data_IF_120606664958
#
_entry.id   IF_120606664958
#
_cell.length_a   1.000
_cell.length_b   1.000
_cell.length_c   1.000
_cell.angle_alpha   90.00
_cell.angle_beta   90.00
_cell.angle_gamma   90.00
#
_symmetry.space_group_name_H-M   'P 1'
#
loop_
_entity.id
_entity.type
_entity.pdbx_description
1 polymer ?
#
# COMPACT_ATOMS: atom_id res chain seq x y z
N UNK A 1 3.24 6.08 20.33
CA UNK A 1 3.66 5.49 18.52
C UNK A 1 4.25 3.98 18.42
N UNK A 2 3.29 3.34 17.83
CA UNK A 2 3.68 2.05 17.97
C UNK A 2 4.82 1.43 17.46
N UNK A 3 5.79 0.70 17.77
CA UNK A 3 7.23 0.20 17.80
C UNK A 3 7.23 -0.95 16.93
N UNK A 4 5.79 -1.32 15.98
CA UNK A 4 5.81 -2.34 15.34
C UNK A 4 6.35 -2.32 13.99
N UNK A 5 7.49 -3.19 13.14
CA UNK A 5 8.12 -3.38 12.12
C UNK A 5 7.20 -3.17 11.12
N UNK A 6 6.70 -3.73 11.01
CA UNK A 6 4.97 -4.41 10.46
C UNK A 6 3.64 -4.02 10.83
N UNK A 7 2.81 -3.80 9.35
CA UNK A 7 1.22 -3.74 9.65
C UNK A 7 0.52 -4.63 8.70
N UNK A 8 -0.01 -5.94 9.29
CA UNK A 8 -1.18 -6.52 8.13
C UNK A 8 -1.57 -5.55 7.37
N UNK A 9 -2.09 -5.19 6.06
CA UNK A 9 -3.01 -4.82 5.27
C UNK A 9 -4.33 -5.28 5.01
N UNK A 10 -5.53 -5.59 5.15
CA UNK A 10 -6.29 -6.23 5.11
C UNK A 10 -7.85 -5.33 4.50
N UNK A 11 -8.69 -5.77 3.27
CA UNK A 11 -9.90 -4.78 3.38
C UNK A 11 -10.78 -5.73 3.35
N UNK A 12 -12.30 -4.59 3.70
CA UNK A 12 -13.34 -5.62 3.13
C UNK A 12 -13.51 -6.39 1.57
N UNK A 13 -13.53 -7.87 1.86
CA UNK A 13 -13.29 -8.17 0.15
C UNK A 13 -14.05 -7.55 -0.98
N UNK A 14 -15.73 -6.71 -0.52
CA UNK A 14 -16.24 -6.13 -1.16
C UNK A 14 -15.71 -4.76 -1.77
N UNK A 15 -14.80 -4.55 -0.63
CA UNK A 15 -13.75 -3.12 -1.29
C UNK A 15 -12.85 -3.40 -2.26
N UNK A 16 -12.19 -4.33 -2.44
CA UNK A 16 -11.20 -5.40 -2.68
C UNK A 16 -12.17 -5.62 -4.41
N UNK A 17 -12.64 -6.24 -4.33
CA UNK A 17 -13.91 -6.17 -5.59
C UNK A 17 -14.48 -4.92 -6.42
N UNK A 18 -14.57 -4.30 -5.73
CA UNK A 18 -15.56 -2.61 -6.11
C UNK A 18 -13.92 -2.02 -6.57
N UNK A 19 -12.63 -2.43 -6.35
CA UNK A 19 -11.53 -1.30 -6.85
C UNK A 19 -11.35 0.06 -5.94
N UNK A 20 -12.30 -0.34 -4.78
CA UNK A 20 -12.72 1.29 -4.02
C UNK A 20 -11.03 1.68 -3.38
N UNK A 21 -11.07 2.65 -3.35
CA UNK A 21 -9.99 3.78 -2.14
C UNK A 21 -10.43 3.89 -1.04
N UNK A 22 -9.28 3.85 -0.19
CA UNK A 22 -10.19 4.18 0.83
C UNK A 22 -8.66 4.79 1.48
N UNK A 23 -9.20 5.57 2.61
CA UNK A 23 -8.07 6.70 3.70
C UNK A 23 -7.11 5.32 4.00
N UNK A 24 -7.53 4.53 4.54
CA UNK A 24 -6.80 3.42 4.77
C UNK A 24 -5.31 2.89 3.52
N UNK A 25 -5.84 2.99 2.52
CA UNK A 25 -5.04 3.06 1.44
C UNK A 25 -3.62 4.20 1.55
N UNK A 26 -3.88 4.96 2.00
CA UNK A 26 -2.86 6.34 2.31
C UNK A 26 -2.04 6.41 3.30
N UNK A 27 -3.04 5.66 4.24
CA UNK A 27 -2.69 6.25 5.70
C UNK A 27 -1.91 4.91 6.23
N UNK A 28 -1.97 3.85 5.79
CA UNK A 28 -0.65 2.76 6.42
C UNK A 28 0.87 2.73 5.43
N UNK A 29 0.80 2.89 4.38
CA UNK A 29 2.30 3.43 4.00
C UNK A 29 2.78 4.97 4.76
N UNK A 30 2.16 5.10 5.46
CA UNK A 30 2.37 6.98 5.87
C UNK A 30 2.72 6.22 7.09
N UNK A 31 2.29 5.32 8.11
CA UNK A 31 2.11 5.40 9.16
C UNK A 31 3.72 4.78 9.72
N UNK A 32 4.77 5.06 8.91
CA UNK A 32 5.71 4.38 9.50
C UNK A 32 5.89 2.91 10.02
N UNK A 33 6.00 1.93 9.34
CA UNK A 33 5.51 0.43 9.48
C UNK A 33 5.82 0.08 7.74
N UNK A 34 6.07 -1.10 7.96
CA UNK A 34 5.84 -2.08 6.47
C UNK A 34 5.04 -2.51 6.49
N UNK A 35 4.20 -2.05 5.38
CA UNK A 35 2.83 -2.77 5.02
C UNK A 35 2.91 -4.36 4.26
N UNK A 36 2.13 -5.38 5.08
CA UNK A 36 2.30 -6.68 4.79
C UNK A 36 0.41 -6.87 4.08
N UNK A 37 0.57 -6.70 2.95
CA UNK A 37 -1.08 -7.30 2.02
C UNK A 37 -1.15 -8.27 2.48
N UNK A 38 -2.44 -8.82 2.64
CA UNK A 38 -3.57 -10.24 2.49
C UNK A 38 -4.74 -9.62 1.48
N UNK A 39 -4.11 -8.81 0.69
CA UNK A 39 -5.21 -8.54 -0.68
C UNK A 39 -4.67 -8.92 -1.66
N UNK A 40 -5.53 -9.29 -2.79
CA UNK A 40 -5.73 -9.50 -4.47
C UNK A 40 -4.26 -8.70 -4.95
N UNK A 41 -3.35 -9.88 -5.38
CA UNK A 41 -1.70 -9.00 -5.85
C UNK A 41 -2.51 -8.02 -7.60
N UNK A 42 -3.51 -8.16 -7.58
CA UNK A 42 -3.94 -7.64 -9.09
C UNK A 42 -3.93 -5.96 -8.73
N UNK A 43 -4.70 -6.03 -7.63
CA UNK A 43 -5.17 -4.75 -6.90
C UNK A 43 -3.96 -3.78 -6.33
N UNK A 44 -3.48 -4.73 -5.75
CA UNK A 44 -1.96 -4.22 -4.67
C UNK A 44 -0.82 -3.72 -6.25
N UNK A 45 -0.94 -4.46 -7.30
CA UNK A 45 -0.04 -4.08 -8.36
C UNK A 45 -0.29 -2.77 -8.61
N UNK A 46 -1.92 -2.12 -9.11
CA UNK A 46 -2.24 -1.45 -9.96
C UNK A 46 -2.13 -0.13 -8.83
N UNK A 47 -2.55 -0.10 -7.74
CA UNK A 47 -2.35 1.24 -6.56
C UNK A 47 -1.16 1.08 -5.77
N UNK A 48 -0.39 0.12 -5.46
CA UNK A 48 1.01 0.84 -5.16
C UNK A 48 1.87 0.22 -6.22
N UNK A 49 1.69 -0.05 -7.08
CA UNK A 49 2.77 -0.35 -7.73
C UNK A 49 3.73 -1.77 -7.79
N UNK A 50 4.00 -1.99 -9.38
CA UNK A 50 4.54 -3.11 -9.35
C UNK A 50 5.65 -3.41 -8.39
N UNK A 51 6.44 -2.90 -7.76
CA UNK A 51 7.28 -3.68 -6.23
C UNK A 51 6.97 -3.74 -4.89
N UNK A 52 5.26 -3.05 -4.58
CA UNK A 52 4.59 -2.88 -3.61
C UNK A 52 4.33 -4.75 -3.63
N UNK A 53 4.30 -5.66 -4.70
CA UNK A 53 4.40 -6.98 -4.83
C UNK A 53 5.34 -7.68 -3.91
N UNK A 54 6.26 -7.36 -3.27
CA UNK A 54 6.85 -7.78 -2.79
C UNK A 54 6.04 -7.61 -0.95
N UNK A 55 5.63 -6.63 -0.86
CA UNK A 55 5.03 -7.00 0.21
C UNK A 55 3.79 -7.92 0.56
N UNK A 56 3.34 -8.48 -0.35
CA UNK A 56 1.81 -9.34 -0.69
C UNK A 56 2.42 -10.68 -0.15
N UNK A 57 1.71 -10.98 1.27
CA UNK A 57 1.65 -12.16 1.70
C UNK A 57 0.81 -13.46 1.23
N UNK A 58 1.94 -14.21 0.36
CA UNK A 58 1.40 -15.06 -0.36
C UNK A 58 0.90 -16.18 0.28
N UNK A 59 -0.43 -17.41 -0.09
CA UNK A 59 -0.95 -18.45 0.81
C UNK A 59 -0.09 -19.17 0.91
N UNK A 60 1.35 -19.82 0.25
CA UNK A 60 2.21 -21.25 0.71
C UNK A 60 2.74 -20.72 1.77
N UNK A 61 3.43 -19.71 2.46
CA UNK A 61 4.13 -19.95 3.43
C UNK A 61 4.80 -18.66 3.75
N UNK A 62 3.12 -17.87 4.27
CA UNK A 62 3.25 -16.29 4.90
C UNK A 62 4.50 -16.04 6.22
N UNK A 63 4.40 -16.90 6.98
CA UNK A 63 5.27 -16.86 8.01
C UNK A 63 6.58 -16.59 7.50
N UNK A 64 7.32 -17.00 6.45
CA UNK A 64 8.56 -16.98 5.83
C UNK A 64 9.09 -15.53 5.32
N UNK A 65 7.86 -14.96 4.96
CA UNK A 65 7.63 -13.46 4.74
C UNK A 65 7.58 -12.87 5.54
N UNK A 66 6.88 -13.07 6.70
CA UNK A 66 7.05 -12.10 8.09
C UNK A 66 8.67 -12.28 8.31
N UNK A 67 9.08 -13.60 8.75
CA UNK A 67 10.51 -13.39 9.16
C UNK A 67 11.65 -12.82 8.37
N UNK A 68 11.14 -12.92 6.77
CA UNK A 68 12.21 -12.17 5.84
C UNK A 68 11.86 -10.50 6.31
N UNK A 69 11.34 -10.31 6.51
CA UNK A 69 10.62 -8.61 6.97
C UNK A 69 11.51 -8.26 8.12
N UNK A 70 11.21 -9.29 9.29
CA UNK A 70 11.69 -9.25 10.27
C UNK A 70 13.55 -9.06 9.88
N UNK A 71 13.50 -9.98 9.83
CA UNK A 71 15.64 -10.19 9.12
C UNK A 71 16.22 -8.82 8.09
N UNK A 72 15.26 -8.54 7.44
CA UNK A 72 15.56 -7.70 6.03
C UNK A 72 14.80 -6.32 6.77
N UNK A 73 14.14 -5.44 7.47
CA UNK A 73 13.17 -4.46 7.07
C UNK A 73 13.94 -3.13 6.20
N UNK A 74 15.10 -2.73 6.59
CA UNK A 74 15.55 -2.08 5.37
C UNK A 74 15.44 -1.96 3.86
N UNK A 75 14.94 -3.33 3.87
CA UNK A 75 14.58 -3.31 2.09
C UNK A 75 13.44 -3.37 1.75
N UNK A 76 12.58 -3.34 2.88
CA UNK A 76 11.10 -3.43 2.51
C UNK A 76 10.83 -1.87 3.15
N UNK A 77 11.42 -1.43 3.52
CA UNK A 77 11.59 -0.14 4.47
C UNK A 77 11.39 0.98 2.86
N UNK A 78 12.83 0.42 1.92
CA UNK A 78 12.46 1.16 1.12
C UNK A 78 11.24 1.36 -0.22
N UNK A 79 11.03 -0.28 -0.13
CA UNK A 79 9.76 -0.29 -1.10
C UNK A 79 8.34 0.20 -0.95
N UNK A 80 8.56 0.92 0.83
CA UNK A 80 7.60 1.98 1.00
C UNK A 80 7.78 3.28 0.84
N UNK A 81 9.33 3.73 1.21
CA UNK A 81 9.39 4.89 0.78
C UNK A 81 9.17 5.06 -0.66
N UNK A 82 8.88 4.50 -1.87
CA UNK A 82 9.23 4.70 -2.94
C UNK A 82 7.37 4.47 -3.55
N UNK A 83 6.45 3.51 -2.49
CA UNK A 83 5.11 4.06 -2.66
C UNK A 83 4.81 5.54 -1.84
N UNK A 84 5.15 6.03 -0.76
CA UNK A 84 5.06 6.95 -0.62
C UNK A 84 4.86 8.16 -1.30
N UNK A 85 6.48 8.06 -2.28
CA UNK A 85 7.40 8.71 -3.01
C UNK A 85 6.19 9.24 -4.84
N UNK A 86 5.99 7.58 -4.66
CA UNK A 86 4.66 7.49 -6.09
C UNK A 86 3.32 8.63 -5.89
N UNK A 87 2.81 8.33 -4.14
CA UNK A 87 1.66 9.02 -3.56
C UNK A 87 2.22 10.69 -3.96
N UNK A 88 2.67 10.82 -3.22
CA UNK A 88 3.41 11.96 -3.34
C UNK A 88 3.07 12.82 -4.71
N UNK A 89 3.13 12.38 -5.59
CA UNK A 89 2.89 12.75 -7.13
C UNK A 89 1.70 12.49 -7.44
N UNK A 90 1.14 11.30 -7.16
CA UNK A 90 -0.39 11.10 -8.15
C UNK A 90 -1.42 11.20 -6.93
N UNK A 91 -1.07 11.39 -6.00
CA UNK A 91 -2.45 11.38 -5.21
C UNK A 91 -2.15 12.39 -3.85
N UNK A 92 -1.42 13.51 -4.77
CA UNK A 92 -1.06 14.65 -3.97
C UNK A 92 -1.96 15.93 -3.50
N UNK A 93 -2.88 16.50 -2.64
CA UNK A 93 -3.86 17.36 -2.88
C UNK A 93 -4.00 18.43 -3.52
N UNK A 94 -3.11 18.91 -4.80
CA UNK A 94 -3.07 19.94 -5.54
C UNK A 94 -3.28 18.75 -7.06
N UNK A 95 -3.00 17.84 -6.76
CA UNK A 95 -3.44 16.99 -8.39
C UNK A 95 -4.76 16.34 -7.74
N UNK A 96 -5.54 16.22 -6.72
CA UNK A 96 -6.76 15.49 -6.93
C UNK A 96 -7.34 16.64 -6.49
N UNK A 97 -6.92 17.71 -6.15
CA UNK A 97 -7.95 19.32 -6.37
C UNK A 97 -7.75 19.24 -8.21
N UNK A 98 -7.09 19.11 -8.76
CA UNK A 98 -6.78 19.64 -10.09
C UNK A 98 -7.72 18.81 -10.94
N UNK A 99 -8.11 16.91 -10.38
CA UNK A 99 -8.94 15.80 -11.03
C UNK A 99 -9.92 16.16 -11.24
N UNK A 100 -10.50 16.62 -9.54
CA UNK A 100 -12.04 16.96 -9.26
C UNK A 100 -12.19 18.47 -10.01
N UNK A 101 -11.54 19.36 -10.06
CA UNK A 101 -11.99 20.29 -11.25
C UNK A 101 -12.55 19.77 -12.16
N UNK A 102 -11.49 18.76 -13.05
CA UNK A 102 -11.86 18.33 -14.44
C UNK A 102 -13.21 17.46 -14.39
N UNK A 103 -13.46 17.01 -13.80
CA UNK A 103 -15.02 16.26 -13.30
C UNK A 103 -15.65 17.05 -12.95
N UNK A 104 -15.90 18.41 -13.11
CA UNK A 104 -17.04 19.26 -12.17
C UNK A 104 -17.36 20.23 -13.32
N UNK A 105 -16.04 20.43 -14.41
CA UNK A 105 -16.26 21.25 -15.48
C UNK A 105 -16.67 19.92 -16.78
N UNK A 106 -16.34 19.16 -16.46
CA UNK A 106 -17.26 18.42 -18.15
C UNK A 106 -18.91 17.76 -17.44
#
# INVERSE_FOLDING_TARGET
MSKAVFNPVMYRPLFECLEMVTCRTFETPAAATIPLFLLDPQYVREIYGTRAMELVLGDESPHEKILDVLGRPEHYAEIVREIRQDFSHRHSPEQRLQALLQIIEE
#
